data_IF_987684278801
#
_entry.id   IF_987684278801
#
_cell.length_a   1.000
_cell.length_b   1.000
_cell.length_c   1.000
_cell.angle_alpha   90.00
_cell.angle_beta   90.00
_cell.angle_gamma   90.00
#
_symmetry.space_group_name_H-M   'P 1'
#
loop_
_entity.id
_entity.type
_entity.pdbx_description
1 polymer ?
#
# COMPACT_ATOMS: atom_id res chain seq x y z
N UNK A 1 8.52 21.67 -21.99
CA UNK A 1 6.51 21.02 -22.30
C UNK A 1 5.92 22.39 -23.19
N UNK A 2 6.16 23.78 -22.76
CA UNK A 2 5.73 24.39 -23.74
C UNK A 2 4.15 24.74 -22.79
N UNK A 3 3.77 24.49 -21.51
CA UNK A 3 3.04 24.51 -20.48
C UNK A 3 3.22 25.52 -19.65
N UNK A 4 2.08 26.01 -18.94
CA UNK A 4 2.41 26.83 -17.69
C UNK A 4 1.64 26.22 -16.77
N UNK A 5 2.85 25.94 -15.74
CA UNK A 5 2.63 25.44 -13.78
C UNK A 5 1.73 26.63 -13.22
N UNK A 6 0.75 26.49 -12.71
CA UNK A 6 0.24 26.73 -11.49
C UNK A 6 0.72 26.88 -10.51
N UNK A 7 0.85 28.32 -9.41
CA UNK A 7 1.85 27.99 -7.96
C UNK A 7 1.36 27.10 -7.21
N UNK A 8 -0.18 26.66 -7.40
CA UNK A 8 -0.46 25.36 -6.41
C UNK A 8 -0.38 24.29 -6.79
N UNK A 9 -0.12 23.63 -8.19
CA UNK A 9 0.42 22.89 -8.79
C UNK A 9 2.01 22.42 -8.15
N UNK A 10 2.77 23.48 -8.42
CA UNK A 10 4.28 23.61 -7.70
C UNK A 10 4.70 22.81 -6.54
N UNK A 11 3.79 24.08 -5.57
CA UNK A 11 3.58 23.50 -3.93
C UNK A 11 2.90 21.69 -3.83
N UNK A 12 2.15 21.55 -4.65
CA UNK A 12 1.27 20.43 -4.39
C UNK A 12 2.32 19.07 -5.05
N UNK A 13 3.27 19.52 -5.98
CA UNK A 13 4.33 18.31 -6.48
C UNK A 13 4.91 18.35 -5.15
N UNK A 14 5.57 19.31 -4.51
CA UNK A 14 6.33 18.81 -3.18
C UNK A 14 6.04 17.78 -2.26
N UNK A 15 4.77 19.10 -1.99
CA UNK A 15 3.84 18.14 -0.59
C UNK A 15 3.56 16.37 -1.37
N UNK A 16 2.86 16.35 -2.04
CA UNK A 16 2.65 14.65 -2.59
C UNK A 16 3.62 14.19 -2.86
N UNK A 17 5.14 14.61 -3.33
CA UNK A 17 6.23 13.84 -3.45
C UNK A 17 6.54 13.12 -2.15
N UNK A 18 6.86 14.22 -1.06
CA UNK A 18 7.24 14.19 0.15
C UNK A 18 6.16 12.52 0.33
N UNK A 19 4.73 13.27 0.60
CA UNK A 19 3.86 11.56 1.02
C UNK A 19 4.00 10.79 0.26
N UNK A 20 3.86 10.73 -0.31
CA UNK A 20 3.78 9.23 -1.84
C UNK A 20 5.05 8.42 -2.64
N UNK A 21 5.91 9.82 -2.27
CA UNK A 21 6.88 9.06 -2.97
C UNK A 21 8.65 9.06 -2.64
N UNK A 22 8.44 7.60 -1.22
CA UNK A 22 9.20 7.46 -0.33
C UNK A 22 10.79 6.48 -0.46
N UNK A 23 10.33 6.00 -1.55
CA UNK A 23 12.05 5.96 -2.31
C UNK A 23 12.92 6.61 -3.46
N UNK A 24 12.80 7.94 -2.97
CA UNK A 24 13.32 9.07 -3.77
C UNK A 24 13.76 9.90 -2.75
N UNK A 25 14.30 10.84 -2.70
CA UNK A 25 14.81 11.97 -2.08
C UNK A 25 14.67 13.34 -3.19
N UNK A 26 14.05 14.74 -1.93
CA UNK A 26 13.81 15.90 -2.73
C UNK A 26 15.54 16.42 -3.32
N UNK A 27 15.68 17.47 -4.19
CA UNK A 27 14.07 17.81 -4.51
C UNK A 27 14.21 16.98 -6.24
N UNK A 28 14.45 15.94 -6.18
CA UNK A 28 14.87 15.28 -7.34
C UNK A 28 13.28 14.65 -7.68
N UNK A 29 12.36 14.10 -6.87
CA UNK A 29 11.14 13.07 -6.97
C UNK A 29 10.08 14.19 -7.31
N UNK A 30 10.16 15.53 -6.82
CA UNK A 30 9.26 16.90 -6.96
C UNK A 30 10.01 17.67 -8.38
N UNK A 31 10.44 16.83 -8.81
CA UNK A 31 10.82 17.78 -10.59
C UNK A 31 10.09 16.57 -11.05
N UNK A 32 10.82 15.40 -11.02
CA UNK A 32 10.23 14.38 -11.93
C UNK A 32 8.49 14.49 -12.12
N UNK A 33 7.62 14.76 -10.87
CA UNK A 33 6.66 14.61 -11.22
C UNK A 33 5.89 15.81 -11.93
N UNK A 34 7.03 17.36 -11.73
CA UNK A 34 6.40 18.65 -12.59
C UNK A 34 7.13 18.15 -14.32
N UNK A 35 7.74 17.15 -14.21
CA UNK A 35 8.40 17.29 -15.88
C UNK A 35 6.94 15.60 -16.18
N UNK A 36 7.14 14.96 -15.58
CA UNK A 36 5.92 13.83 -16.24
C UNK A 36 4.59 14.58 -16.41
N UNK A 37 4.25 15.67 -15.25
CA UNK A 37 2.97 16.09 -15.82
C UNK A 37 2.72 17.52 -17.28
N UNK A 38 4.19 17.67 -16.94
CA UNK A 38 4.29 18.73 -18.52
C UNK A 38 4.38 17.54 -19.70
N UNK A 39 5.30 16.88 -19.58
CA UNK A 39 4.89 15.76 -20.62
C UNK A 39 3.83 14.97 -21.33
N UNK A 40 3.17 14.60 -20.16
CA UNK A 40 2.05 13.94 -20.59
C UNK A 40 0.58 15.24 -20.72
N UNK A 41 0.96 16.07 -20.41
CA UNK A 41 -0.07 17.65 -21.11
C UNK A 41 0.10 17.48 -22.47
N UNK A 42 1.55 17.34 -22.69
CA UNK A 42 2.40 17.44 -24.51
C UNK A 42 1.91 16.53 -25.09
N UNK A 43 2.14 15.44 -24.80
CA UNK A 43 1.83 13.69 -25.53
C UNK A 43 -0.20 13.75 -25.71
N UNK A 44 -0.33 14.02 -24.82
CA UNK A 44 -2.65 14.36 -25.43
C UNK A 44 -2.67 14.79 -27.08
N UNK A 45 -3.39 14.39 -27.30
CA UNK A 45 -4.26 14.85 -28.53
C UNK A 45 -3.92 16.02 -29.01
N UNK A 46 -4.02 16.84 -30.04
CA UNK A 46 -3.94 18.22 -29.85
C UNK A 46 -4.82 18.94 -29.56
N UNK A 47 -6.34 18.31 -29.61
CA UNK A 47 -7.51 18.80 -29.53
C UNK A 47 -7.81 18.48 -27.54
N UNK A 48 -6.87 17.85 -26.81
CA UNK A 48 -6.94 17.76 -25.93
C UNK A 48 -5.71 18.06 -24.82
N UNK A 49 -4.70 18.83 -25.32
CA UNK A 49 -3.38 19.42 -24.41
C UNK A 49 -3.75 20.25 -23.65
N UNK A 50 -3.54 20.46 -22.61
CA UNK A 50 -3.85 21.44 -21.73
C UNK A 50 -2.40 22.25 -21.84
N UNK A 51 -2.82 23.84 -22.23
CA UNK A 51 -2.10 24.70 -21.67
C UNK A 51 -1.28 25.01 -20.54
N UNK A 52 -2.19 24.54 -19.25
CA UNK A 52 -2.09 24.68 -18.00
C UNK A 52 -2.33 23.45 -17.09
N UNK A 53 -1.16 23.50 -16.24
CA UNK A 53 -1.12 21.98 -15.57
C UNK A 53 -0.92 22.59 -14.05
N UNK A 54 -2.29 21.86 -13.63
CA UNK A 54 -3.33 22.42 -12.48
C UNK A 54 -2.68 20.99 -11.44
N UNK A 55 -3.49 21.46 -10.15
CA UNK A 55 -2.97 20.02 -8.54
C UNK A 55 -3.92 19.13 -9.04
N UNK A 56 -4.82 19.00 -9.95
CA UNK A 56 -5.51 17.88 -10.10
C UNK A 56 -4.55 16.76 -10.92
N UNK A 57 -3.96 17.49 -12.26
CA UNK A 57 -2.49 16.73 -13.13
C UNK A 57 -1.71 16.14 -12.14
N UNK A 58 -1.10 17.01 -11.11
CA UNK A 58 -0.11 16.64 -10.31
C UNK A 58 -0.22 15.15 -9.74
N UNK A 59 -1.42 15.43 -9.05
CA UNK A 59 -2.25 14.25 -8.25
C UNK A 59 -2.39 13.29 -9.24
N UNK A 60 -2.76 13.10 -10.14
CA UNK A 60 -2.65 11.82 -11.30
C UNK A 60 -1.31 11.37 -11.77
N UNK A 61 -0.12 12.30 -11.76
CA UNK A 61 0.84 11.88 -12.30
C UNK A 61 1.51 11.22 -10.70
N UNK A 62 1.85 11.94 -9.21
CA UNK A 62 2.16 11.54 -8.33
C UNK A 62 1.10 10.17 -8.00
N UNK A 63 -0.39 9.73 -8.56
CA UNK A 63 -0.73 8.60 -8.14
C UNK A 63 -0.25 7.51 -9.01
N UNK A 64 0.39 7.58 -9.81
CA UNK A 64 0.77 6.60 -11.19
C UNK A 64 2.21 6.63 -10.80
N UNK A 65 3.18 7.47 -9.77
CA UNK A 65 4.04 6.90 -9.82
C UNK A 65 4.21 6.60 -8.80
N UNK A 66 3.25 7.08 -7.57
CA UNK A 66 3.46 6.12 -6.38
C UNK A 66 2.72 4.57 -6.93
N UNK A 67 2.22 4.52 -7.78
CA UNK A 67 0.92 3.28 -7.49
C UNK A 67 0.02 3.31 -7.00
N UNK A 68 -0.51 4.54 -6.86
CA UNK A 68 -1.90 4.64 -5.85
C UNK A 68 -2.84 4.75 -6.97
N UNK A 69 -4.10 4.24 -7.07
CA UNK A 69 -5.18 4.69 -7.54
C UNK A 69 -5.83 6.14 -7.88
N UNK A 70 -5.61 6.03 -9.20
CA UNK A 70 -5.48 8.17 -9.85
C UNK A 70 -7.09 8.65 -8.34
N UNK A 71 -7.72 7.88 -8.79
CA UNK A 71 -9.35 8.18 -7.91
C UNK A 71 -9.05 8.19 -6.41
N UNK A 72 -7.80 7.86 -5.67
CA UNK A 72 -7.67 8.10 -4.14
C UNK A 72 -7.43 9.61 -3.86
N UNK A 73 -7.66 10.30 -4.54
CA UNK A 73 -6.96 11.45 -4.29
C UNK A 73 -8.12 12.69 -4.19
N UNK A 74 -9.60 12.08 -5.08
CA UNK A 74 -10.67 12.92 -5.12
C UNK A 74 -11.98 12.55 -4.64
N UNK A 75 -13.19 12.69 -4.46
CA UNK A 75 -14.56 12.35 -4.44
C UNK A 75 -14.96 10.99 -4.80
N UNK A 76 -14.01 9.86 -5.66
CA UNK A 76 -14.30 8.55 -5.44
C UNK A 76 -14.01 7.88 -4.37
N UNK A 77 -12.87 8.32 -3.71
CA UNK A 77 -12.49 7.76 -2.43
C UNK A 77 -12.90 7.84 -0.99
N UNK A 78 -14.20 8.71 -1.38
CA UNK A 78 -15.15 8.98 -0.26
C UNK A 78 -16.35 7.71 -0.59
N UNK A 79 -16.65 7.43 -1.96
CA UNK A 79 -17.84 6.87 -1.78
C UNK A 79 -17.34 5.66 -2.07
N UNK A 80 -16.40 5.17 -2.25
CA UNK A 80 -15.65 3.63 -1.99
C UNK A 80 -15.68 3.58 -0.35
N UNK A 81 -15.32 3.95 0.20
CA UNK A 81 -14.90 4.34 1.60
C UNK A 81 -16.53 4.10 2.34
N UNK A 82 -17.77 5.21 1.79
CA UNK A 82 -18.85 5.01 2.53
C UNK A 82 -19.70 4.12 2.22
N UNK A 83 -19.70 3.19 1.32
CA UNK A 83 -20.05 2.25 0.89
C UNK A 83 -19.43 0.79 1.32
N UNK A 84 -17.95 0.81 1.50
CA UNK A 84 -17.38 -0.03 1.81
C UNK A 84 -17.73 -1.78 2.28
N UNK A 85 -18.42 -1.10 3.79
CA UNK A 85 -18.56 -2.52 4.86
C UNK A 85 -19.99 -3.11 3.76
N UNK A 86 -20.92 -1.87 3.38
CA UNK A 86 -22.11 -2.85 2.56
C UNK A 86 -21.65 -3.84 1.64
N UNK A 87 -20.40 -3.05 0.49
CA UNK A 87 -20.01 -4.43 -0.83
C UNK A 87 -19.63 -5.06 0.39
N UNK A 88 -18.62 -5.15 1.28
CA UNK A 88 -18.14 -6.95 2.22
C UNK A 88 -19.51 -7.71 2.08
N UNK A 89 -20.18 -7.04 3.08
CA UNK A 89 -21.44 -7.62 3.99
C UNK A 89 -22.29 -8.53 3.02
N UNK A 90 -22.55 -7.62 1.37
CA UNK A 90 -23.11 -8.79 0.46
C UNK A 90 -22.39 -10.12 -0.08
N UNK A 91 -20.99 -9.89 0.59
CA UNK A 91 -20.21 -11.19 -0.31
C UNK A 91 -20.17 -11.84 0.70
N UNK A 92 -19.39 -11.43 1.81
CA UNK A 92 -19.49 -12.32 2.54
C UNK A 92 -20.55 -12.64 4.14
N UNK A 93 -21.05 -13.27 4.18
CA UNK A 93 -22.07 -13.79 5.52
C UNK A 93 -21.90 -13.73 6.30
N UNK A 94 -22.48 -13.08 7.63
CA UNK A 94 -22.25 -13.88 9.04
C UNK A 94 -20.96 -12.75 9.98
N UNK A 95 -20.66 -11.77 9.01
CA UNK A 95 -19.19 -11.60 9.71
C UNK A 95 -19.31 -10.15 9.92
N UNK A 96 -20.73 -10.02 10.36
CA UNK A 96 -20.75 -8.27 10.17
C UNK A 96 -20.17 -7.56 11.12
N UNK A 97 -19.68 -7.90 12.50
CA UNK A 97 -18.83 -7.15 13.32
C UNK A 97 -17.63 -7.43 13.10
N UNK A 98 -16.81 -8.32 12.54
CA UNK A 98 -15.39 -8.06 11.80
C UNK A 98 -15.27 -7.24 10.62
N UNK A 99 -16.34 -6.96 9.74
CA UNK A 99 -16.71 -6.33 8.83
C UNK A 99 -16.82 -4.53 9.00
N UNK A 100 -17.22 -4.26 10.06
CA UNK A 100 -17.83 -3.24 10.56
C UNK A 100 -16.25 -2.89 11.00
N UNK A 101 -16.02 -4.02 12.26
CA UNK A 101 -14.65 -3.56 12.88
C UNK A 101 -12.88 -3.12 12.09
N UNK A 102 -13.07 -3.77 10.90
CA UNK A 102 -12.26 -3.61 9.85
C UNK A 102 -12.25 -2.29 9.12
N UNK A 103 -13.91 -1.96 8.60
CA UNK A 103 -14.07 -0.89 7.75
C UNK A 103 -14.13 0.36 8.72
N UNK A 104 -14.21 0.58 9.90
CA UNK A 104 -14.53 1.21 10.69
C UNK A 104 -12.57 2.04 10.93
N UNK A 105 -11.42 1.42 11.24
CA UNK A 105 -10.25 1.42 11.02
C UNK A 105 -9.70 1.93 9.69
N UNK A 106 -10.07 1.33 8.85
CA UNK A 106 -9.69 2.04 6.83
C UNK A 106 -10.24 3.17 6.79
N UNK A 107 -11.63 3.75 6.95
CA UNK A 107 -11.98 4.91 7.44
C UNK A 107 -11.55 5.89 8.13
N UNK A 108 -10.85 5.61 9.22
CA UNK A 108 -10.41 6.52 10.44
C UNK A 108 -9.10 6.34 9.57
N UNK A 109 -8.02 5.64 9.38
CA UNK A 109 -6.89 5.80 8.74
C UNK A 109 -6.76 6.86 7.59
N UNK A 110 -8.02 6.46 6.50
CA UNK A 110 -8.02 7.17 5.49
C UNK A 110 -8.17 9.07 5.70
N UNK A 111 -9.58 9.00 6.54
CA UNK A 111 -9.37 10.36 7.27
C UNK A 111 -8.25 11.23 7.78
N UNK A 112 -7.08 10.72 7.77
CA UNK A 112 -6.15 11.37 8.60
C UNK A 112 -6.15 11.30 10.25
N UNK A 113 -7.22 10.59 10.49
CA UNK A 113 -7.17 10.23 11.90
C UNK A 113 -6.77 8.92 12.38
N UNK A 114 -5.94 8.10 12.01
CA UNK A 114 -4.96 6.92 12.60
C UNK A 114 -3.93 7.82 12.48
N UNK A 115 -2.90 6.73 12.67
CA UNK A 115 -1.52 6.97 13.18
C UNK A 115 -0.84 7.04 12.00
N UNK A 116 0.50 8.31 11.77
CA UNK A 116 1.08 8.35 10.81
C UNK A 116 2.26 7.59 10.13
N UNK A 117 2.17 6.84 11.11
CA UNK A 117 3.72 5.98 11.41
C UNK A 117 3.56 4.03 11.61
N UNK A 118 2.36 3.68 11.67
CA UNK A 118 1.66 2.67 11.62
C UNK A 118 0.88 2.54 9.99
N UNK A 119 1.24 1.03 9.69
CA UNK A 119 0.32 0.62 8.69
C UNK A 119 -1.22 0.95 8.80
N UNK A 120 -2.48 1.21 7.89
CA UNK A 120 -3.46 1.83 7.77
C UNK A 120 -4.95 0.70 8.91
N UNK A 121 -4.21 -0.49 9.04
CA UNK A 121 -4.85 -1.14 9.58
C UNK A 121 -4.27 -2.67 10.14
N UNK A 122 -4.05 -3.15 11.20
CA UNK A 122 -3.14 -4.53 11.80
C UNK A 122 -4.69 -5.22 12.24
N UNK A 123 -4.88 -7.03 11.57
CA UNK A 123 -6.03 -7.28 11.65
C UNK A 123 -5.58 -8.71 12.02
N UNK A 124 -5.78 -9.31 13.39
CA UNK A 124 -6.05 -10.48 13.54
C UNK A 124 -7.20 -11.16 13.09
N UNK A 125 -7.44 -12.13 12.22
CA UNK A 125 -8.74 -12.57 12.25
C UNK A 125 -8.71 -14.03 13.07
N UNK A 126 -9.51 -14.55 14.06
CA UNK A 126 -9.82 -15.93 14.35
C UNK A 126 -10.95 -16.47 14.17
N UNK A 127 -10.84 -17.83 14.28
CA UNK A 127 -12.32 -18.46 14.01
C UNK A 127 -11.64 -20.19 13.12
N UNK A 128 -12.81 -20.66 13.15
CA UNK A 128 -12.58 -22.51 11.96
C UNK A 128 -12.30 -21.69 10.86
N UNK A 129 -11.77 -22.79 10.36
CA UNK A 129 -11.72 -23.09 8.92
C UNK A 129 -12.87 -22.75 8.25
N UNK A 130 -13.22 -22.01 6.94
CA UNK A 130 -14.15 -22.00 6.08
C UNK A 130 -15.06 -21.03 6.69
N UNK A 131 -14.65 -20.50 7.48
CA UNK A 131 -16.12 -19.19 8.27
C UNK A 131 -15.91 -17.93 7.60
N UNK A 132 -15.09 -17.96 6.20
CA UNK A 132 -14.48 -16.37 5.47
C UNK A 132 -13.44 -15.77 5.60
N UNK A 133 -12.91 -15.95 6.66
CA UNK A 133 -11.60 -15.08 7.19
C UNK A 133 -10.84 -14.80 6.22
N UNK A 134 -9.83 -15.48 4.87
CA UNK A 134 -9.79 -15.18 3.78
C UNK A 134 -10.36 -14.64 2.93
N UNK A 135 -12.00 -14.73 2.53
CA UNK A 135 -12.31 -14.43 1.91
C UNK A 135 -12.92 -12.69 2.35
N UNK A 136 -13.04 -12.29 3.36
CA UNK A 136 -13.30 -11.09 3.59
C UNK A 136 -11.88 -10.19 3.26
N UNK A 137 -10.50 -10.96 3.08
CA UNK A 137 -9.27 -10.04 2.57
C UNK A 137 -8.83 -10.14 1.27
N UNK A 138 -9.42 -11.24 0.56
CA UNK A 138 -9.72 -10.98 -1.10
C UNK A 138 -10.64 -10.15 -1.55
N UNK A 139 -12.21 -9.37 -0.91
CA UNK A 139 -13.01 -8.63 -1.52
C UNK A 139 -12.79 -7.63 -0.63
N UNK A 140 -11.83 -7.13 0.17
CA UNK A 140 -11.22 -6.36 0.94
C UNK A 140 -10.30 -5.73 -0.65
N UNK A 141 -9.15 -6.13 -0.73
CA UNK A 141 -8.58 -5.67 -1.82
C UNK A 141 -9.23 -5.45 -3.39
N UNK A 142 -10.27 -5.89 -3.72
CA UNK A 142 -11.36 -5.89 -4.85
C UNK A 142 -12.28 -4.79 -4.55
N UNK A 143 -12.65 -4.71 -3.45
CA UNK A 143 -13.11 -3.29 -3.23
C UNK A 143 -12.71 -1.75 -2.87
N UNK A 144 -11.70 -2.34 -2.27
CA UNK A 144 -10.50 -0.85 -3.00
C UNK A 144 -10.08 -1.04 -3.67
N UNK A 145 -9.66 -1.78 -5.18
CA UNK A 145 -8.71 -1.65 -6.21
C UNK A 145 -7.65 -1.77 -5.88
N UNK A 146 -6.58 -2.31 -4.95
CA UNK A 146 -5.28 -2.49 -4.68
C UNK A 146 -5.30 -3.98 -4.55
N UNK A 147 -3.50 -4.31 -4.63
CA UNK A 147 -3.20 -5.52 -4.60
C UNK A 147 -3.65 -5.87 -3.65
N UNK A 148 -3.56 -7.95 -3.57
CA UNK A 148 -3.77 -8.32 -2.38
C UNK A 148 -2.07 -9.53 -2.73
N UNK A 149 -1.67 -8.63 -1.92
CA UNK A 149 -0.32 -9.76 -1.33
C UNK A 149 -0.63 -10.61 -0.45
N UNK A 150 -0.39 -11.89 -0.93
CA UNK A 150 -0.46 -13.29 0.19
C UNK A 150 0.43 -13.82 0.18
N UNK A 151 0.69 -14.54 1.97
CA UNK A 151 2.41 -14.92 2.27
C UNK A 151 1.06 -16.33 2.69
N UNK A 152 1.31 -17.60 2.40
CA UNK A 152 0.94 -18.76 3.30
C UNK A 152 2.20 -18.98 4.30
N UNK A 153 1.84 -18.85 5.78
CA UNK A 153 2.71 -19.21 6.75
C UNK A 153 3.19 -20.33 6.85
N UNK A 154 2.43 -21.30 6.63
CA UNK A 154 3.16 -22.71 6.42
C UNK A 154 3.98 -22.94 5.71
N UNK A 155 4.42 -22.45 4.68
CA UNK A 155 5.71 -22.22 3.91
C UNK A 155 7.15 -21.49 4.75
N UNK A 156 6.78 -20.77 5.53
CA UNK A 156 7.74 -20.06 6.49
C UNK A 156 7.71 -20.57 8.10
N UNK A 157 7.91 -22.37 8.04
CA UNK A 157 7.64 -22.80 9.54
C UNK A 157 9.12 -23.24 9.99
N UNK A 158 10.23 -23.16 9.05
CA UNK A 158 11.23 -22.77 9.39
C UNK A 158 12.14 -21.86 9.64
N UNK A 159 13.30 -21.58 10.35
CA UNK A 159 13.99 -20.22 10.49
C UNK A 159 14.42 -19.68 9.28
N UNK A 160 14.95 -20.93 8.34
CA UNK A 160 16.06 -20.62 7.13
C UNK A 160 15.00 -19.80 6.11
N UNK A 161 14.02 -20.44 6.13
CA UNK A 161 12.41 -20.03 5.38
C UNK A 161 12.12 -18.46 5.58
N UNK A 162 12.21 -18.25 6.83
CA UNK A 162 12.28 -16.61 6.69
C UNK A 162 12.67 -15.57 6.31
N UNK A 163 13.69 -15.76 6.48
CA UNK A 163 14.93 -15.05 5.89
C UNK A 163 14.99 -14.92 4.24
N UNK A 164 13.60 -15.85 3.43
CA UNK A 164 13.08 -15.41 2.47
C UNK A 164 12.38 -14.60 2.24
N UNK A 165 11.93 -14.04 3.22
CA UNK A 165 10.69 -12.60 3.42
C UNK A 165 11.56 -11.06 3.53
N UNK A 166 12.68 -11.33 4.17
CA UNK A 166 13.92 -10.39 3.89
C UNK A 166 14.66 -9.83 3.38
N UNK A 167 15.32 -11.37 2.85
CA UNK A 167 16.43 -11.48 1.66
C UNK A 167 17.26 -12.66 2.69
N UNK A 168 18.29 -13.33 2.48
CA UNK A 168 19.17 -13.55 3.10
C UNK A 168 20.76 -13.00 3.35
N UNK A 169 21.00 -12.94 4.61
CA UNK A 169 22.28 -12.39 5.21
C UNK A 169 23.16 -12.21 4.06
N UNK A 170 24.36 -11.67 4.12
CA UNK A 170 25.63 -11.71 3.56
C UNK A 170 26.02 -12.69 3.98
N UNK A 171 26.53 -13.27 2.72
CA UNK A 171 27.68 -14.67 2.83
C UNK A 171 26.91 -15.91 2.46
N UNK A 172 25.45 -15.93 2.64
CA UNK A 172 24.57 -16.86 2.12
C UNK A 172 24.25 -17.29 0.93
N UNK A 173 23.89 -18.62 -0.01
CA UNK A 173 22.99 -18.24 -1.09
C UNK A 173 21.67 -17.66 -1.17
N UNK A 174 21.64 -16.72 -2.19
CA UNK A 174 20.63 -15.96 -2.36
C UNK A 174 20.32 -14.51 -1.52
N UNK A 175 21.93 -14.13 -1.27
CA UNK A 175 21.72 -13.06 -0.71
C UNK A 175 21.07 -11.90 -1.87
N UNK A 176 21.40 -11.70 -2.80
CA UNK A 176 21.14 -11.03 -3.83
C UNK A 176 19.66 -11.32 -4.56
N UNK A 177 19.26 -11.92 -3.77
CA UNK A 177 17.83 -11.91 -4.33
C UNK A 177 16.74 -11.33 -3.70
N UNK A 178 16.64 -10.31 -2.75
CA UNK A 178 15.98 -9.53 -2.24
C UNK A 178 15.22 -10.30 -1.15
N UNK A 179 14.22 -9.27 -0.89
CA UNK A 179 13.11 -10.17 0.42
C UNK A 179 12.22 -10.14 -0.19
N UNK A 180 11.06 -11.45 -0.45
CA UNK A 180 9.99 -11.73 -0.40
C UNK A 180 8.78 -10.48 -0.42
N UNK A 181 9.19 -10.57 0.43
CA UNK A 181 7.71 -9.75 1.49
C UNK A 181 8.26 -8.16 1.18
N UNK A 182 9.47 -7.60 1.35
CA UNK A 182 9.89 -6.43 1.41
C UNK A 182 9.90 -5.94 -0.23
N UNK A 183 10.41 -6.72 -1.08
CA UNK A 183 9.84 -6.29 -2.68
C UNK A 183 8.23 -6.48 -2.97
N UNK A 184 7.77 -7.21 -2.47
CA UNK A 184 6.29 -7.12 -2.65
C UNK A 184 6.05 -5.84 -2.08
N UNK A 185 5.89 -4.98 -0.98
CA UNK A 185 5.65 -4.21 -0.68
C UNK A 185 6.07 -2.63 -1.48
N UNK A 186 7.51 -3.21 -2.10
CA UNK A 186 7.87 -1.80 -2.71
C UNK A 186 7.27 -1.45 -4.08
N UNK A 187 7.10 -3.04 -4.57
CA UNK A 187 6.42 -3.07 -5.99
C UNK A 187 4.75 -2.68 -5.78
N UNK A 188 4.34 -2.79 -4.75
CA UNK A 188 3.44 -2.32 -4.24
C UNK A 188 2.42 -1.73 -3.29
N UNK A 189 2.93 -0.57 -2.99
CA UNK A 189 3.20 -0.08 -1.48
C UNK A 189 1.68 0.43 -1.13
N UNK A 190 0.32 0.39 -1.90
CA UNK A 190 -0.93 0.11 -1.51
C UNK A 190 -1.07 -1.52 -1.65
N UNK A 191 -0.95 -1.62 -0.93
CA UNK A 191 -1.93 -2.99 -0.80
C UNK A 191 -2.35 -3.97 0.52
N UNK A 192 -3.59 -4.92 0.28
CA UNK A 192 -3.45 -5.39 1.58
C UNK A 192 -2.75 -6.92 1.06
N UNK A 193 -2.18 -7.34 2.69
CA UNK A 193 -1.49 -7.90 3.00
C UNK A 193 -1.63 -9.31 3.83
N UNK A 194 -2.29 -10.47 3.41
CA UNK A 194 -2.52 -11.38 3.62
C UNK A 194 -1.52 -12.40 4.27
N UNK A 195 -0.86 -12.63 5.67
CA UNK A 195 -0.44 -13.84 6.28
C UNK A 195 -1.52 -14.79 6.51
N UNK A 196 -1.69 -15.68 6.02
CA UNK A 196 -2.02 -17.04 6.27
C UNK A 196 -2.03 -18.31 7.20
N UNK A 197 -2.51 -18.56 7.76
CA UNK A 197 -1.92 -19.59 8.78
C UNK A 197 -1.11 -19.22 9.45
N UNK A 198 -1.22 -17.81 10.21
CA UNK A 198 0.13 -17.48 10.92
C UNK A 198 0.61 -18.26 12.28
N UNK A 199 -0.45 -19.09 12.64
CA UNK A 199 0.14 -19.70 13.87
C UNK A 199 0.85 -20.92 13.45
N UNK A 200 1.16 -21.23 12.21
CA UNK A 200 2.62 -22.28 11.99
C UNK A 200 3.31 -21.68 11.30
N UNK A 201 3.49 -20.13 11.64
CA UNK A 201 4.79 -19.59 10.96
C UNK A 201 5.96 -19.84 12.05
N UNK A 202 6.82 -19.82 11.86
CA UNK A 202 8.15 -19.86 13.00
C UNK A 202 8.61 -19.02 13.99
N UNK A 203 8.28 -19.00 14.90
CA UNK A 203 8.23 -17.26 15.82
C UNK A 203 9.18 -16.35 15.42
N UNK A 204 10.32 -16.38 14.15
CA UNK A 204 11.39 -15.13 14.24
C UNK A 204 10.36 -14.25 13.43
N UNK A 205 9.13 -14.85 12.43
CA UNK A 205 8.51 -14.58 11.52
C UNK A 205 7.30 -12.79 12.65
N UNK A 206 7.29 -13.50 14.12
CA UNK A 206 6.42 -11.64 14.49
C UNK A 206 7.68 -11.03 14.88
N UNK A 207 8.90 -11.19 15.38
CA UNK A 207 9.81 -9.98 15.23
C UNK A 207 10.18 -8.86 14.10
N UNK A 208 9.57 -9.27 12.75
CA UNK A 208 9.34 -9.09 11.72
C UNK A 208 7.78 -8.10 11.32
N UNK A 209 6.88 -8.79 12.23
CA UNK A 209 5.68 -8.14 12.12
C UNK A 209 5.76 -6.87 12.84
N UNK A 210 6.43 -7.61 14.31
CA UNK A 210 6.19 -6.18 15.22
C UNK A 210 7.17 -4.78 14.64
N UNK A 211 7.98 -5.23 14.06
CA UNK A 211 8.61 -4.11 13.47
C UNK A 211 7.76 -2.99 12.64
N UNK A 212 7.01 -4.02 11.42
CA UNK A 212 5.65 -3.59 10.85
C UNK A 212 4.75 -2.79 11.47
N UNK A 213 4.36 -3.22 12.57
CA UNK A 213 3.13 -3.10 13.14
C UNK A 213 3.46 -1.53 14.56
N UNK A 214 4.96 -1.40 14.29
CA UNK A 214 5.36 -0.45 15.37
C UNK A 214 5.56 0.40 14.54
N UNK A 215 6.62 0.64 13.46
CA UNK A 215 7.14 1.22 12.83
C UNK A 215 6.54 1.93 11.45
N UNK A 216 5.63 0.96 10.73
CA UNK A 216 5.34 1.47 9.33
C UNK A 216 6.01 1.01 8.19
N UNK A 217 7.20 0.28 8.73
CA UNK A 217 8.61 -0.20 7.87
C UNK A 217 9.43 -1.16 8.38
N UNK A 218 9.34 -1.72 7.20
CA UNK A 218 10.90 -3.11 7.63
C UNK A 218 11.80 -3.23 6.61
N UNK A 219 13.24 -3.19 7.31
CA UNK A 219 14.52 -2.89 6.21
C UNK A 219 14.61 -4.06 6.61
N UNK A 220 15.42 -4.51 5.21
CA UNK A 220 15.97 -5.99 4.50
C UNK A 220 16.98 -6.35 4.66
N UNK A 221 18.26 -7.72 4.68
CA UNK A 221 19.00 -8.00 4.72
C UNK A 221 20.28 -6.76 3.86
N UNK A 222 19.34 -6.25 3.10
CA UNK A 222 20.25 -5.40 2.06
C UNK A 222 20.21 -4.18 2.76
N UNK A 223 19.93 -3.39 3.32
CA UNK A 223 19.64 -2.54 3.75
C UNK A 223 18.51 -1.27 3.05
N UNK A 224 17.58 -2.04 2.38
CA UNK A 224 16.53 -1.55 1.39
C UNK A 224 15.18 -1.76 2.46
N UNK A 225 14.34 -0.27 2.54
CA UNK A 225 13.54 0.01 3.33
C UNK A 225 12.05 0.07 2.30
N UNK A 226 11.11 -1.02 3.07
CA UNK A 226 9.96 -1.09 2.81
C UNK A 226 8.97 -0.55 3.89
N UNK A 227 8.11 0.62 3.04
CA UNK A 227 6.75 1.44 3.93
C UNK A 227 5.50 0.34 3.77
N UNK A 228 5.14 -0.01 4.81
CA UNK A 228 3.99 -0.49 4.87
C UNK A 228 2.77 0.36 5.73
N UNK A 229 2.89 1.92 5.90
CA UNK A 229 2.28 3.04 6.12
C UNK A 229 1.25 2.69 5.23
N UNK A 230 0.56 2.54 4.11
CA UNK A 230 -0.47 2.37 3.16
C UNK A 230 -0.75 0.87 2.75
N UNK A 231 -0.35 -0.23 3.62
CA UNK A 231 -0.94 -1.67 3.64
C UNK A 231 -1.82 -1.56 4.74
N UNK A 232 -2.98 -2.54 4.54
CA UNK A 232 -3.92 -3.21 4.99
C UNK A 232 -3.25 -4.16 5.27
N UNK A 233 -2.86 -4.74 6.73
CA UNK A 233 -1.75 -6.11 7.12
C UNK A 233 -3.62 -6.76 8.08
N UNK A 234 -3.44 -8.04 7.52
CA UNK A 234 -4.05 -9.19 7.88
C UNK A 234 -3.66 -10.61 8.25
N UNK A 235 -3.87 -10.83 9.00
CA UNK A 235 -3.64 -12.61 9.64
C UNK A 235 -4.61 -13.10 9.82
N UNK A 236 -4.42 -14.61 9.20
CA UNK A 236 -6.03 -15.31 9.89
C UNK A 236 -5.20 -16.49 10.25
#
# INVERSE_FOLDING_TARGET
>A
HDVRYTAKAVRAAVELAVKYINDRHLPDKAIDVIDEAGARARLMPVSKRKKTVNVADIESVVARIARIPEKSVSQSDRDTLKNLGDRLKMLVFGQDKAIEALTEAIKMARAGLGHEHKPVGSFLFAGPTGVGKTEVTVQLSKALGIELLRFDMSEYMERHTVSRLIGAPPGYVGFDQGGLLTDAVIKHPHAVLLLDEIEKAHPDVFNILLQVMDNGTLTDNNGRKADFRNVVLVMT
#
